data_IF_280929639435
#
_entry.id   IF_280929639435
#
_cell.length_a   1.000
_cell.length_b   1.000
_cell.length_c   1.000
_cell.angle_alpha   90.00
_cell.angle_beta   90.00
_cell.angle_gamma   90.00
#
_symmetry.space_group_name_H-M   'P 1'
#
loop_
_entity.id
_entity.type
_entity.pdbx_description
1 polymer ?
#
# COMPACT_ATOMS: atom_id res chain seq x y z
N UNK A 1 -13.83 -53.10 9.59
CA UNK A 1 -13.81 -51.78 10.51
C UNK A 1 -13.40 -50.95 9.42
N UNK A 2 -14.76 -50.13 9.24
CA UNK A 2 -14.13 -48.50 8.56
C UNK A 2 -14.35 -47.76 9.84
N UNK A 3 -13.06 -46.77 9.78
CA UNK A 3 -12.95 -45.62 10.63
C UNK A 3 -13.91 -44.88 9.43
N UNK A 4 -14.82 -44.03 10.51
CA UNK A 4 -16.04 -42.37 9.83
C UNK A 4 -14.61 -41.04 10.90
N UNK A 5 -13.95 -40.88 9.85
CA UNK A 5 -13.25 -39.28 9.98
C UNK A 5 -14.70 -38.46 10.31
N UNK A 6 -14.70 -37.71 11.44
CA UNK A 6 -16.08 -37.00 11.42
C UNK A 6 -14.85 -35.37 11.18
N UNK A 7 -15.38 -35.08 10.21
CA UNK A 7 -14.98 -33.52 9.43
C UNK A 7 -15.14 -32.52 10.55
N UNK A 8 -14.54 -31.86 11.84
CA UNK A 8 -15.04 -31.39 12.85
C UNK A 8 -14.47 -30.14 11.67
N UNK A 9 -15.28 -29.36 11.16
CA UNK A 9 -15.67 -28.36 10.59
C UNK A 9 -15.82 -26.97 11.95
N UNK A 10 -14.77 -26.79 12.53
CA UNK A 10 -14.91 -26.21 13.47
C UNK A 10 -14.74 -24.33 12.50
N UNK A 11 -16.28 -24.33 12.17
CA UNK A 11 -16.59 -23.04 11.62
C UNK A 11 -16.62 -22.05 13.11
N UNK A 12 -15.60 -21.30 13.56
CA UNK A 12 -15.61 -20.51 14.41
C UNK A 12 -16.60 -19.26 13.95
N UNK A 13 -17.61 -19.48 13.95
CA UNK A 13 -18.92 -18.13 13.99
C UNK A 13 -18.62 -17.33 14.95
N UNK A 14 -16.96 -16.60 14.35
CA UNK A 14 -17.27 -15.07 14.85
C UNK A 14 -18.41 -14.77 14.40
N UNK A 15 -19.59 -13.74 15.11
CA UNK A 15 -20.43 -13.07 14.87
C UNK A 15 -20.07 -12.08 14.09
N UNK A 16 -19.65 -12.14 12.87
CA UNK A 16 -19.83 -11.01 11.89
C UNK A 16 -20.09 -9.95 12.26
N UNK A 17 -19.57 -9.33 13.17
CA UNK A 17 -20.02 -7.76 13.77
C UNK A 17 -20.73 -7.43 12.54
N UNK A 18 -22.41 -6.98 12.64
CA UNK A 18 -23.05 -6.71 11.52
C UNK A 18 -23.22 -5.33 11.67
N UNK A 19 -21.98 -4.41 10.72
CA UNK A 19 -21.93 -2.63 10.91
C UNK A 19 -20.96 -2.54 10.73
N UNK A 20 -19.91 -3.39 11.15
CA UNK A 20 -18.27 -2.68 11.20
C UNK A 20 -17.45 -2.04 9.66
N UNK A 21 -17.11 -1.24 9.81
CA UNK A 21 -16.39 -0.76 8.65
C UNK A 21 -15.57 -0.03 8.88
N UNK A 22 -14.64 0.45 7.73
CA UNK A 22 -13.69 1.03 7.81
C UNK A 22 -13.92 2.48 7.21
N UNK A 23 -13.58 3.47 8.11
CA UNK A 23 -14.09 4.87 7.77
C UNK A 23 -12.93 5.45 6.70
N UNK A 24 -13.70 5.97 5.37
CA UNK A 24 -12.65 5.81 4.45
C UNK A 24 -11.90 7.38 4.66
N UNK A 25 -13.28 8.51 5.05
CA UNK A 25 -12.47 9.92 5.26
C UNK A 25 -11.77 9.80 6.75
N UNK A 26 -10.94 9.01 7.16
CA UNK A 26 -10.36 8.92 8.14
C UNK A 26 -9.26 7.84 7.96
N UNK A 27 -9.32 7.14 6.95
CA UNK A 27 -8.27 6.15 6.25
C UNK A 27 -7.06 6.79 5.30
N UNK A 28 -5.97 7.31 5.39
CA UNK A 28 -4.71 7.86 4.56
C UNK A 28 -3.79 6.86 4.50
N UNK A 29 -2.86 7.02 3.36
CA UNK A 29 -1.88 6.67 2.43
C UNK A 29 -1.25 7.17 2.18
N UNK A 30 0.26 6.85 2.61
CA UNK A 30 1.50 7.56 2.17
C UNK A 30 2.53 6.41 1.97
N UNK A 31 3.33 7.31 1.14
CA UNK A 31 4.70 6.05 0.41
C UNK A 31 5.68 7.26 0.43
N UNK A 32 6.64 6.38 0.76
CA UNK A 32 8.19 7.61 0.83
C UNK A 32 8.77 6.98 -0.21
N UNK A 33 9.02 5.68 -1.20
CA UNK A 33 9.68 4.98 -1.91
C UNK A 33 10.05 3.93 -1.37
N UNK A 34 9.96 3.37 -0.12
CA UNK A 34 10.67 2.03 0.43
C UNK A 34 9.63 1.67 1.43
N UNK A 35 9.22 2.51 2.07
CA UNK A 35 7.82 1.85 3.01
C UNK A 35 6.40 2.71 3.18
N UNK A 36 5.70 2.14 3.04
CA UNK A 36 3.88 2.78 3.28
C UNK A 36 3.37 2.68 4.63
N UNK A 37 3.13 3.72 4.71
CA UNK A 37 2.71 4.26 6.04
C UNK A 37 0.99 3.93 5.44
N UNK A 38 -0.29 3.17 6.48
CA UNK A 38 -1.27 3.38 6.32
C UNK A 38 -1.95 3.86 7.72
N UNK A 39 -2.73 4.74 7.87
CA UNK A 39 -3.22 5.61 8.86
C UNK A 39 -4.80 4.73 8.61
N UNK A 40 -5.48 4.71 9.61
CA UNK A 40 -7.49 4.10 9.25
C UNK A 40 -7.99 4.15 10.84
N UNK A 41 -9.46 4.23 10.78
CA UNK A 41 -10.15 3.74 11.88
C UNK A 41 -11.46 2.95 11.32
N UNK A 42 -11.51 2.24 12.20
CA UNK A 42 -12.85 0.97 12.16
C UNK A 42 -13.76 1.43 13.08
N UNK A 43 -14.67 1.17 12.48
CA UNK A 43 -15.78 1.78 13.70
C UNK A 43 -16.92 0.59 14.10
N UNK A 44 -17.91 0.60 14.99
CA UNK A 44 -18.64 -0.08 15.01
C UNK A 44 -18.78 -2.04 15.60
N UNK A 45 -17.39 -2.10 15.54
CA UNK A 45 -16.72 -3.23 16.38
C UNK A 45 -17.39 -3.72 17.42
N UNK A 46 -17.98 -4.68 17.03
CA UNK A 46 -18.48 -5.41 18.14
C UNK A 46 -18.34 -6.97 18.58
N UNK A 47 -17.24 -7.13 19.23
CA UNK A 47 -16.88 -8.55 19.54
C UNK A 47 -16.56 -9.01 20.73
N UNK A 48 -16.22 -10.01 20.96
CA UNK A 48 -15.91 -10.31 22.93
C UNK A 48 -14.16 -10.05 23.11
N UNK A 49 -13.64 -9.87 21.94
CA UNK A 49 -12.02 -9.77 22.36
C UNK A 49 -12.29 -8.52 22.46
N UNK A 50 -11.03 -8.09 22.93
CA UNK A 50 -10.27 -6.48 23.48
C UNK A 50 -9.34 -6.20 22.06
N UNK A 51 -9.14 -7.02 21.63
CA UNK A 51 -8.40 -6.82 19.90
C UNK A 51 -9.16 -7.01 18.81
N UNK A 52 -9.25 -6.85 17.27
CA UNK A 52 -9.38 -7.70 16.34
C UNK A 52 -8.37 -7.40 15.51
N UNK A 53 -7.98 -8.75 14.36
CA UNK A 53 -6.66 -8.85 13.48
C UNK A 53 -7.13 -8.14 11.99
N UNK A 54 -6.56 -6.94 11.99
CA UNK A 54 -6.42 -6.43 10.54
C UNK A 54 -5.13 -6.85 9.79
N UNK A 55 -5.41 -6.86 8.38
CA UNK A 55 -4.67 -7.03 7.10
C UNK A 55 -4.36 -5.89 6.43
N UNK A 56 -3.69 -5.44 6.12
CA UNK A 56 -3.10 -4.43 5.17
C UNK A 56 -2.24 -4.55 4.31
N UNK A 57 -2.47 -4.61 2.89
CA UNK A 57 -2.06 -4.86 1.58
C UNK A 57 -1.87 -3.79 1.17
N UNK A 58 -0.60 -3.64 0.29
CA UNK A 58 -0.43 -2.24 -0.45
C UNK A 58 0.17 -2.81 -1.72
N UNK A 59 -0.25 -2.33 -2.39
CA UNK A 59 0.52 -2.10 -3.74
C UNK A 59 1.02 -1.00 -4.34
N UNK A 60 2.41 -1.11 -4.64
CA UNK A 60 2.64 0.55 -5.43
C UNK A 60 3.07 0.13 -6.93
N UNK A 61 2.62 0.86 -7.98
CA UNK A 61 2.72 0.88 -9.14
C UNK A 61 3.24 1.87 -9.72
N UNK A 62 4.28 1.98 -10.18
CA UNK A 62 5.23 2.97 -10.64
C UNK A 62 5.81 2.83 -12.40
N UNK A 63 5.28 4.36 -13.14
CA UNK A 63 5.74 4.49 -14.25
C UNK A 63 7.03 4.79 -14.09
N UNK A 64 8.23 5.10 -14.63
CA UNK A 64 9.08 5.72 -15.38
C UNK A 64 9.31 5.93 -16.83
N UNK A 65 9.93 6.80 -17.30
CA UNK A 65 10.70 6.92 -18.74
C UNK A 65 12.22 7.19 -18.45
N UNK A 66 12.72 6.95 -18.84
CA UNK A 66 14.20 6.64 -19.60
C UNK A 66 14.39 6.70 -20.82
N UNK A 67 15.71 7.90 -20.91
CA UNK A 67 16.25 8.70 -22.25
C UNK A 67 17.89 8.27 -22.19
N UNK A 68 18.32 7.83 -23.17
CA UNK A 68 19.60 8.32 -23.38
C UNK A 68 19.42 8.52 -25.13
N UNK A 69 19.89 9.85 -25.01
CA UNK A 69 19.74 10.45 -26.61
C UNK A 69 18.28 10.56 -26.92
N UNK A 70 18.68 10.06 -28.64
CA UNK A 70 16.67 9.48 -28.25
C UNK A 70 16.11 8.53 -28.48
N UNK A 71 16.96 7.15 -27.68
CA UNK A 71 16.00 6.52 -27.52
C UNK A 71 15.33 6.47 -26.38
N UNK A 72 14.13 6.09 -25.51
CA UNK A 72 12.99 6.24 -24.62
C UNK A 72 12.83 5.28 -24.43
N UNK A 73 12.83 4.50 -22.84
CA UNK A 73 12.18 3.59 -23.03
C UNK A 73 11.37 3.85 -21.63
N UNK A 74 9.98 3.40 -21.53
CA UNK A 74 8.61 3.57 -20.51
C UNK A 74 9.07 1.92 -19.77
N UNK A 75 9.50 2.53 -18.13
CA UNK A 75 8.95 1.09 -17.58
C UNK A 75 7.92 1.15 -16.55
N UNK A 76 7.29 0.04 -16.67
CA UNK A 76 6.26 -0.13 -15.64
C UNK A 76 6.46 -1.13 -14.61
N UNK A 77 6.92 -0.52 -13.20
CA UNK A 77 6.82 -1.73 -12.25
C UNK A 77 5.87 -1.88 -11.19
N UNK A 78 5.33 -2.30 -10.68
CA UNK A 78 4.82 -2.98 -8.94
C UNK A 78 6.06 -3.38 -8.13
N UNK A 79 4.85 -3.01 -6.78
CA UNK A 79 5.76 -4.07 -6.00
C UNK A 79 4.32 -4.30 -5.13
N UNK A 80 4.06 -5.50 -4.08
CA UNK A 80 3.29 -5.31 -3.12
C UNK A 80 3.66 -6.00 -1.80
N UNK A 81 3.25 -5.38 -0.59
CA UNK A 81 3.64 -5.97 0.70
C UNK A 81 2.44 -5.87 1.65
N UNK A 82 2.10 -6.84 2.54
CA UNK A 82 1.08 -7.05 3.16
C UNK A 82 2.09 -6.95 4.78
N UNK A 83 0.76 -6.44 5.99
CA UNK A 83 1.01 -6.37 6.92
C UNK A 83 -0.34 -6.90 7.64
N UNK A 84 -0.06 -7.62 8.58
CA UNK A 84 -0.93 -8.26 9.36
C UNK A 84 -0.83 -8.39 10.90
N UNK A 85 -1.78 -7.47 11.99
CA UNK A 85 -1.56 -7.39 13.22
C UNK A 85 -2.94 -7.29 14.00
N UNK A 86 -2.55 -7.53 14.97
CA UNK A 86 -3.58 -7.46 16.27
C UNK A 86 -3.82 -5.60 16.44
N UNK A 87 -4.98 -5.57 16.73
CA UNK A 87 -5.23 -4.11 16.70
C UNK A 87 -6.61 -4.02 18.13
N UNK A 88 -5.94 -2.69 18.97
CA UNK A 88 -6.80 -2.90 20.62
C UNK A 88 -8.45 -2.00 20.29
N UNK A 89 -10.03 -2.80 20.84
CA UNK A 89 -10.99 -2.24 20.45
C UNK A 89 -10.77 -1.12 21.45
N UNK A 90 -11.64 -0.64 20.98
CA UNK A 90 -11.78 0.93 22.13
C UNK A 90 -13.00 0.22 23.00
N UNK A 91 -13.48 0.98 24.11
CA UNK A 91 -15.02 0.82 24.92
C UNK A 91 -16.09 1.22 23.95
N UNK A 92 -15.59 2.28 23.25
CA UNK A 92 -17.28 2.36 21.97
C UNK A 92 -16.85 1.85 20.83
N UNK A 93 -16.41 0.57 20.39
CA UNK A 93 -15.92 -0.02 19.22
C UNK A 93 -16.05 0.30 18.40
N UNK A 94 -14.28 1.36 18.77
CA UNK A 94 -13.46 2.00 17.56
C UNK A 94 -11.92 1.00 17.20
N UNK A 95 -11.82 0.90 16.69
CA UNK A 95 -9.74 0.58 16.33
C UNK A 95 -9.35 1.62 15.55
N UNK A 96 -8.48 2.35 15.56
CA UNK A 96 -7.67 2.99 15.72
C UNK A 96 -6.29 2.39 15.43
N UNK A 97 -5.57 2.42 13.99
CA UNK A 97 -4.31 2.13 13.69
C UNK A 97 -3.24 2.49 12.71
N UNK A 98 -2.34 2.35 12.81
CA UNK A 98 -1.00 2.96 11.96
C UNK A 98 -0.78 1.51 11.49
N UNK A 99 -0.51 0.86 10.12
CA UNK A 99 0.53 0.20 9.38
C UNK A 99 1.33 0.62 8.53
N UNK A 100 2.54 -0.27 8.95
CA UNK A 100 3.48 0.17 7.97
C UNK A 100 4.38 -1.05 7.48
N UNK A 101 4.52 -1.38 5.96
CA UNK A 101 4.53 -2.13 5.14
C UNK A 101 5.56 -1.93 4.44
N UNK A 102 6.93 -2.83 4.55
CA UNK A 102 8.15 -2.58 3.60
C UNK A 102 7.81 -2.70 2.30
N UNK A 103 7.54 -1.75 1.62
CA UNK A 103 7.34 -1.54 -0.05
C UNK A 103 7.82 -0.90 -0.71
N UNK A 104 9.41 -1.64 -1.19
CA UNK A 104 10.26 -1.44 -2.48
C UNK A 104 9.72 -1.61 -3.69
N UNK A 105 10.22 -1.47 -4.51
CA UNK A 105 10.02 -1.07 -6.24
C UNK A 105 10.98 -1.26 -6.97
N UNK A 106 11.76 -1.85 -7.46
CA UNK A 106 13.07 -2.30 -8.07
C UNK A 106 13.01 -1.90 -9.50
N UNK A 107 13.81 -2.47 -9.86
CA UNK A 107 14.41 -2.22 -11.40
C UNK A 107 13.80 -1.09 -12.11
N UNK A 108 13.81 0.34 -11.29
CA UNK A 108 13.22 1.15 -12.22
C UNK A 108 14.57 2.05 -12.71
N UNK A 109 16.11 1.70 -12.38
CA UNK A 109 17.44 2.02 -13.06
C UNK A 109 17.64 1.10 -13.90
N UNK A 110 18.23 1.92 -14.88
CA UNK A 110 18.72 1.43 -16.35
C UNK A 110 20.50 1.86 -16.54
N UNK A 111 21.20 1.02 -16.25
CA UNK A 111 22.29 1.37 -17.10
C UNK A 111 22.45 2.29 -18.06
N UNK A 112 23.25 3.04 -18.07
CA UNK A 112 23.20 4.25 -19.52
C UNK A 112 22.26 4.99 -19.82
N UNK A 113 21.16 5.33 -18.93
CA UNK A 113 19.97 5.79 -19.15
C UNK A 113 19.63 6.66 -18.08
N UNK A 114 18.94 8.17 -18.28
CA UNK A 114 18.37 8.67 -17.06
C UNK A 114 17.03 8.68 -17.09
N UNK A 115 16.63 7.92 -15.50
CA UNK A 115 15.47 7.83 -15.78
C UNK A 115 14.22 9.11 -14.90
N UNK A 116 13.53 9.48 -15.23
CA UNK A 116 12.51 9.76 -14.10
C UNK A 116 10.88 9.03 -13.83
N UNK A 117 10.38 9.23 -12.32
CA UNK A 117 9.22 8.69 -11.98
C UNK A 117 8.32 10.03 -12.73
N UNK A 118 7.84 9.30 -13.48
CA UNK A 118 6.24 10.00 -13.85
C UNK A 118 5.29 9.71 -13.63
N UNK A 119 4.60 8.56 -13.04
CA UNK A 119 3.42 8.36 -12.07
C UNK A 119 3.77 7.17 -11.14
N UNK A 120 2.90 7.49 -9.92
CA UNK A 120 3.12 6.69 -8.94
C UNK A 120 1.52 6.30 -8.39
N UNK A 121 0.90 5.35 -8.36
CA UNK A 121 -0.29 5.34 -8.04
C UNK A 121 0.00 3.50 -6.56
N UNK A 122 -0.55 4.08 -5.63
CA UNK A 122 -0.36 3.19 -4.11
C UNK A 122 -2.14 3.00 -3.77
N UNK A 123 -1.78 1.53 -3.86
CA UNK A 123 -3.28 1.25 -3.47
C UNK A 123 -3.37 -0.09 -2.33
N UNK A 124 -4.20 0.72 -1.21
CA UNK A 124 -4.04 0.02 0.07
C UNK A 124 -5.27 -0.84 0.10
N UNK A 125 -5.48 -2.14 0.71
CA UNK A 125 -6.53 -2.75 0.99
C UNK A 125 -6.54 -3.06 2.24
N UNK A 126 -7.37 -2.81 2.87
CA UNK A 126 -7.81 -3.58 4.46
C UNK A 126 -8.71 -4.40 4.49
N UNK A 127 -8.25 -5.40 5.50
CA UNK A 127 -9.21 -6.69 5.65
C UNK A 127 -9.35 -6.51 7.30
N UNK A 128 -10.55 -6.64 7.57
CA UNK A 128 -10.56 -7.10 9.58
C UNK A 128 -10.97 -8.58 9.27
N UNK A 129 -10.04 -9.57 9.80
CA UNK A 129 -9.90 -11.21 9.70
C UNK A 129 -11.46 -11.35 10.71
N UNK A 130 -11.69 -10.88 12.02
CA UNK A 130 -13.04 -10.97 12.85
C UNK A 130 -14.25 -10.26 12.43
N UNK A 131 -13.99 -8.85 11.73
CA UNK A 131 -15.67 -8.38 11.55
C UNK A 131 -16.05 -9.31 10.17
N UNK A 132 -14.57 -9.06 9.05
CA UNK A 132 -14.94 -8.87 7.75
C UNK A 132 -15.10 -7.78 7.07
N UNK A 133 -14.97 -6.63 7.79
CA UNK A 133 -14.97 -5.11 7.43
C UNK A 133 -13.87 -4.94 5.96
N UNK A 134 -13.65 -4.48 5.37
CA UNK A 134 -12.60 -4.20 3.99
C UNK A 134 -12.88 -2.86 3.56
N UNK A 135 -12.24 -2.30 3.13
CA UNK A 135 -11.69 -0.86 1.99
C UNK A 135 -10.56 -1.17 1.45
N UNK A 136 -10.68 -0.49 0.31
CA UNK A 136 -9.83 -0.26 -0.92
C UNK A 136 -9.64 1.07 -1.32
N UNK A 137 -8.51 1.80 -0.67
CA UNK A 137 -7.92 3.17 -0.98
C UNK A 137 -7.05 3.17 -1.84
N UNK A 138 -6.88 4.10 -3.01
CA UNK A 138 -6.24 4.19 -4.27
C UNK A 138 -6.11 5.76 -4.43
N UNK A 139 -4.66 5.93 -4.24
CA UNK A 139 -4.08 7.95 -3.74
C UNK A 139 -3.03 7.42 -5.26
N UNK A 140 -3.27 8.43 -6.70
CA UNK A 140 -2.57 8.43 -7.61
C UNK A 140 -1.80 10.03 -7.25
N UNK A 141 0.01 9.94 -7.85
CA UNK A 141 0.35 11.18 -7.74
C UNK A 141 1.23 11.09 -9.22
N UNK A 142 1.15 12.30 -9.61
CA UNK A 142 1.63 12.42 -11.06
C UNK A 142 2.36 13.07 -10.78
N UNK A 143 4.27 13.04 -11.01
CA UNK A 143 5.05 13.85 -10.70
C UNK A 143 5.34 14.14 -11.86
N UNK A 144 4.75 15.42 -12.35
CA UNK A 144 5.72 16.70 -13.38
C UNK A 144 6.78 17.62 -13.13
N UNK A 145 7.87 17.07 -12.66
CA UNK A 145 8.98 17.52 -12.47
C UNK A 145 9.61 17.94 -13.86
N UNK A 146 9.46 19.10 -14.45
CA UNK A 146 10.10 20.31 -15.70
C UNK A 146 11.69 20.00 -15.03
N UNK A 147 12.70 18.83 -15.78
CA UNK A 147 14.47 19.37 -15.09
C UNK A 147 14.98 20.96 -15.66
N UNK A 148 15.60 21.72 -14.52
CA UNK A 148 16.56 22.76 -14.48
C UNK A 148 16.91 22.63 -15.36
N UNK A 149 17.41 23.45 -16.63
CA UNK A 149 18.04 23.88 -17.59
C UNK A 149 19.36 23.84 -17.27
N UNK A 150 20.23 22.52 -17.26
CA UNK A 150 21.64 22.93 -17.38
C UNK A 150 22.09 24.12 -17.66
N UNK A 151 22.62 25.25 -17.47
CA UNK A 151 23.58 26.26 -17.82
C UNK A 151 24.67 26.00 -18.08
N UNK A 152 24.74 26.24 -20.00
CA UNK A 152 26.00 25.96 -20.54
C UNK A 152 26.99 26.29 -20.25
N UNK A 153 28.03 25.83 -19.40
CA UNK A 153 29.12 25.96 -19.41
C UNK A 153 30.08 26.33 -20.77
N UNK A 154 30.33 27.55 -21.67
CA UNK A 154 30.55 27.96 -22.34
C UNK A 154 32.46 27.97 -21.74
N UNK A 155 33.03 26.61 -22.05
CA UNK A 155 34.22 26.82 -22.38
C UNK A 155 34.60 27.25 -24.05
N UNK A 156 35.06 28.72 -23.95
CA UNK A 156 35.68 29.60 -24.94
C UNK A 156 37.35 29.08 -24.85
N UNK A 157 37.95 28.00 -25.25
CA UNK A 157 39.53 28.11 -26.07
C UNK A 157 39.29 29.20 -27.11
N UNK A 158 39.84 30.32 -26.70
CA UNK A 158 40.99 30.80 -28.15
C UNK A 158 41.87 31.60 -27.48
N UNK A 159 43.41 31.08 -28.16
CA UNK A 159 44.38 31.39 -28.61
C UNK A 159 45.44 32.46 -27.53
#
# INVERSE_FOLDING_TARGET
>A
MAATAIILIGGSSAALADGAHFVPEATDVSWDGTVATITFREVDVVLKSDVTTISVKVTADVDATCRRGVSILHIHRSATALDTKDYPISDDGTVEGVASAPLKVTGLNVSGFTCVITHVSITAVLEDFCTGATLIDTTDHRQIRKAPLASRVRNSLKM
#
